data_IF_916975458412
#
_entry.id   IF_916975458412
#
_cell.length_a   1.000
_cell.length_b   1.000
_cell.length_c   1.000
_cell.angle_alpha   90.00
_cell.angle_beta   90.00
_cell.angle_gamma   90.00
#
_symmetry.space_group_name_H-M   'P 1'
#
loop_
_entity.id
_entity.type
_entity.pdbx_description
1 polymer ?
#
# COMPACT_ATOMS: atom_id res chain seq x y z
N UNK A 1 14.88 -14.34 7.36
CA UNK A 1 14.20 -13.59 7.29
C UNK A 1 14.47 -12.45 6.05
N UNK A 2 14.25 -12.39 5.24
CA UNK A 2 15.06 -11.35 4.40
C UNK A 2 13.95 -10.13 4.37
N UNK A 3 14.87 -9.13 5.21
CA UNK A 3 14.13 -7.70 4.87
C UNK A 3 13.74 -7.29 4.00
N UNK A 4 12.22 -6.62 3.99
CA UNK A 4 11.24 -6.32 2.98
C UNK A 4 12.56 -5.31 1.62
N UNK A 5 12.54 -5.77 0.60
CA UNK A 5 13.55 -4.81 -0.22
C UNK A 5 13.24 -3.14 -0.85
N UNK A 6 13.75 -2.16 -0.05
CA UNK A 6 13.53 -0.94 -0.68
C UNK A 6 14.42 -1.10 -1.72
N UNK A 7 14.12 -0.68 -2.83
CA UNK A 7 15.04 -0.37 -3.95
C UNK A 7 15.06 1.14 -4.93
N UNK A 8 15.74 1.85 -4.89
CA UNK A 8 16.08 2.93 -5.00
C UNK A 8 14.71 3.78 -4.56
N UNK A 9 14.42 3.71 -3.37
CA UNK A 9 13.47 4.47 -2.22
C UNK A 9 12.35 3.57 -3.05
N UNK A 10 12.00 2.94 -3.77
CA UNK A 10 10.83 1.90 -3.91
C UNK A 10 10.71 1.08 -2.88
N UNK A 11 9.01 0.56 -2.40
CA UNK A 11 8.82 -1.14 -2.08
C UNK A 11 7.71 -1.30 -3.36
N UNK A 12 8.25 -2.50 -2.87
CA UNK A 12 6.71 -2.89 -4.40
C UNK A 12 6.26 -4.14 -3.56
N UNK A 13 5.06 -4.09 -3.54
CA UNK A 13 3.99 -5.32 -2.92
C UNK A 13 3.13 -5.87 -4.54
N UNK A 14 2.88 -6.88 -4.58
CA UNK A 14 1.93 -7.46 -5.80
C UNK A 14 0.83 -8.00 -4.70
N UNK A 15 -0.07 -6.92 -5.33
CA UNK A 15 -1.95 -7.56 -4.98
C UNK A 15 -2.13 -8.87 -5.68
N UNK A 16 -2.81 -9.56 -4.98
CA UNK A 16 -2.76 -11.40 -5.83
C UNK A 16 -4.08 -10.93 -6.23
N UNK A 17 -4.80 -11.63 -7.24
CA UNK A 17 -6.34 -11.53 -8.04
C UNK A 17 -7.48 -12.24 -6.90
N UNK A 18 -6.95 -13.10 -6.07
CA UNK A 18 -8.02 -13.09 -4.79
C UNK A 18 -8.26 -12.12 -3.59
N UNK A 19 -7.28 -11.33 -3.74
CA UNK A 19 -7.12 -10.07 -3.04
C UNK A 19 -7.99 -8.91 -3.59
N UNK A 20 -8.23 -9.21 -4.90
CA UNK A 20 -8.73 -8.06 -5.82
C UNK A 20 -10.10 -8.07 -5.52
N UNK A 21 -11.59 -7.17 -5.57
CA UNK A 21 -12.53 -6.95 -5.51
C UNK A 21 -12.88 -6.30 -7.13
N UNK A 22 -14.49 -6.52 -7.68
CA UNK A 22 -14.61 -5.40 -8.38
C UNK A 22 -14.70 -4.37 -8.22
N UNK A 23 -14.64 -3.01 -8.84
CA UNK A 23 -13.99 -1.76 -8.81
C UNK A 23 -12.94 -1.74 -8.33
N UNK A 24 -12.10 -2.11 -8.66
CA UNK A 24 -10.03 -1.57 -9.07
C UNK A 24 -9.75 -1.50 -7.47
N UNK A 25 -10.60 -2.46 -6.49
CA UNK A 25 -10.56 -2.62 -5.46
C UNK A 25 -9.08 -3.80 -4.83
N UNK A 26 -8.21 -3.35 -3.97
CA UNK A 26 -7.43 -4.22 -4.05
C UNK A 26 -6.83 -4.25 -2.34
N UNK A 27 -7.39 -5.14 -1.47
CA UNK A 27 -6.45 -5.73 -0.44
C UNK A 27 -5.28 -6.08 -0.27
N UNK A 28 -4.79 -4.85 1.24
CA UNK A 28 -3.29 -5.31 1.26
C UNK A 28 -2.96 -4.60 2.13
N UNK A 29 -1.23 -4.76 3.08
CA UNK A 29 -0.86 -4.46 4.04
C UNK A 29 0.62 -3.95 3.53
N UNK A 30 0.77 -3.39 4.58
CA UNK A 30 2.63 -2.85 4.40
C UNK A 30 2.75 -3.43 6.20
N UNK A 31 4.79 -3.81 6.04
CA UNK A 31 4.65 -3.24 7.47
C UNK A 31 5.19 -2.34 7.71
N UNK A 32 5.20 -2.06 9.59
CA UNK A 32 5.42 -0.68 10.21
C UNK A 32 6.85 -0.59 9.77
N UNK A 33 7.66 -1.12 10.11
CA UNK A 33 9.19 -1.17 9.44
C UNK A 33 9.39 -0.76 8.31
N UNK A 34 8.71 -1.06 7.14
CA UNK A 34 9.06 -0.52 6.00
C UNK A 34 8.63 0.59 5.91
N UNK A 35 7.33 1.13 6.39
CA UNK A 35 6.98 2.64 6.44
C UNK A 35 7.63 3.29 7.36
N UNK A 36 8.27 3.15 8.45
CA UNK A 36 9.69 3.67 8.99
C UNK A 36 10.69 3.80 8.26
N UNK A 37 10.80 2.84 7.33
CA UNK A 37 12.54 3.23 7.14
C UNK A 37 12.97 4.43 6.10
N UNK A 38 13.75 4.88 6.78
CA UNK A 38 14.16 6.18 5.92
C UNK A 38 14.41 6.41 4.15
N UNK A 39 14.68 5.31 3.99
CA UNK A 39 14.66 4.87 2.63
C UNK A 39 13.44 5.36 1.71
N UNK A 40 12.81 4.30 2.06
CA UNK A 40 11.44 4.35 1.44
C UNK A 40 11.11 6.18 1.15
N UNK A 41 10.53 6.03 -0.31
CA UNK A 41 9.70 7.28 -0.94
C UNK A 41 8.25 7.07 -1.39
N UNK A 42 8.50 5.51 -2.26
CA UNK A 42 7.04 5.17 -2.87
C UNK A 42 6.70 3.97 -2.29
N UNK A 43 5.53 3.52 -1.92
CA UNK A 43 5.27 2.35 -2.05
C UNK A 43 4.31 2.05 -3.44
N UNK A 44 4.96 1.46 -4.12
CA UNK A 44 4.13 0.61 -5.42
C UNK A 44 3.54 -0.73 -5.32
N UNK A 45 2.20 -0.67 -5.54
CA UNK A 45 1.34 -1.76 -5.70
C UNK A 45 0.81 -2.35 -7.47
N UNK A 46 1.33 -3.45 -6.70
CA UNK A 46 1.44 -4.29 -8.39
C UNK A 46 -0.17 -5.15 -8.40
N UNK A 47 -1.42 -4.66 -9.05
CA UNK A 47 -2.64 -5.71 -9.33
C UNK A 47 -2.31 -6.27 -10.32
N UNK A 48 -1.94 -7.96 -9.69
CA UNK A 48 -2.10 -9.07 -10.50
C UNK A 48 -2.81 -9.08 -12.09
N UNK A 49 -2.52 -8.56 -13.21
CA UNK A 49 -3.19 -8.31 -14.64
C UNK A 49 -4.31 -6.89 -14.57
N UNK A 50 -3.68 -6.12 -14.06
CA UNK A 50 -4.57 -5.01 -13.62
C UNK A 50 -3.50 -3.56 -13.39
N UNK A 51 -3.65 -2.49 -13.12
CA UNK A 51 -2.29 -1.44 -13.00
C UNK A 51 -1.62 -1.62 -12.17
N UNK A 52 -0.70 -0.82 -11.85
CA UNK A 52 0.60 -0.26 -11.10
C UNK A 52 0.15 0.99 -10.25
N UNK A 53 -0.14 0.76 -8.74
CA UNK A 53 -0.23 2.11 -8.22
C UNK A 53 1.03 2.51 -7.47
N UNK A 54 1.20 3.73 -7.20
CA UNK A 54 2.29 4.48 -6.54
C UNK A 54 1.71 5.33 -5.78
N UNK A 55 1.69 5.00 -4.29
CA UNK A 55 1.77 5.92 -3.25
C UNK A 55 3.14 7.03 -2.60
N UNK A 56 2.86 7.85 -2.33
CA UNK A 56 3.95 8.53 -2.13
C UNK A 56 3.82 8.00 -0.08
N UNK A 57 5.32 7.58 0.25
CA UNK A 57 5.23 7.37 1.85
C UNK A 57 4.78 8.07 2.77
N UNK A 58 4.61 9.58 2.70
CA UNK A 58 4.00 10.63 3.61
C UNK A 58 2.38 10.38 3.05
N UNK A 59 2.01 10.18 2.09
CA UNK A 59 0.55 10.57 1.39
C UNK A 59 -0.10 8.45 2.38
N UNK A 60 0.84 7.54 2.08
CA UNK A 60 0.33 6.97 2.33
C UNK A 60 0.35 6.61 4.09
N UNK A 61 1.23 6.62 4.58
CA UNK A 61 1.43 7.44 6.12
C UNK A 61 0.49 7.74 6.29
N UNK A 62 -0.04 8.93 6.35
CA UNK A 62 -1.36 10.30 6.92
C UNK A 62 -2.44 8.88 6.86
N UNK A 63 -2.76 8.24 5.81
CA UNK A 63 -3.69 7.36 6.04
C UNK A 63 -3.86 5.97 6.66
N UNK A 64 -2.74 5.41 6.75
CA UNK A 64 -2.82 4.36 7.53
C UNK A 64 -2.67 4.39 8.84
N UNK A 65 -1.92 5.24 9.49
CA UNK A 65 -2.13 5.71 11.03
C UNK A 65 -2.85 6.36 11.54
N UNK A 66 -4.18 6.50 10.54
CA UNK A 66 -6.07 6.67 10.80
C UNK A 66 -6.37 5.63 10.98
N UNK A 67 -6.26 4.42 10.72
CA UNK A 67 -6.66 3.05 10.61
C UNK A 67 -6.54 2.15 12.06
N UNK A 68 -7.54 1.27 11.93
CA UNK A 68 -7.18 0.63 13.27
C UNK A 68 -6.32 -0.58 12.86
N UNK A 69 -5.30 -0.40 14.32
CA UNK A 69 -3.98 -1.07 14.34
C UNK A 69 -4.57 -2.74 14.27
N UNK A 70 -4.20 -3.34 13.46
CA UNK A 70 -4.33 -5.07 13.57
C UNK A 70 -2.77 -5.77 13.32
N UNK A 71 -2.75 -7.20 14.28
CA UNK A 71 -1.86 -7.95 14.00
C UNK A 71 -0.50 -7.10 14.89
N UNK A 72 -0.84 -7.20 16.10
CA UNK A 72 0.38 -7.30 17.21
C UNK A 72 1.59 -6.23 16.79
N UNK A 73 1.21 -4.94 16.44
CA UNK A 73 2.05 -3.75 16.04
C UNK A 73 2.94 -3.82 15.44
N UNK A 74 3.12 -4.67 14.23
CA UNK A 74 3.87 -4.86 13.12
C UNK A 74 3.50 -4.73 11.52
N UNK A 75 2.14 -4.24 11.00
CA UNK A 75 2.05 -4.38 10.31
C UNK A 75 0.80 -3.05 10.38
N UNK A 76 0.58 -2.11 8.85
CA UNK A 76 -0.46 -1.08 8.69
C UNK A 76 -1.52 -2.25 7.93
N UNK A 77 -2.30 -2.51 8.20
CA UNK A 77 -3.86 -3.20 7.82
C UNK A 77 -4.18 -4.58 8.01
N UNK A 78 -5.29 -5.31 7.85
CA UNK A 78 -5.68 -4.90 6.03
C UNK A 78 -6.33 -3.61 6.27
N UNK A 79 -5.74 -3.10 4.78
CA UNK A 79 -6.57 -1.80 4.42
C UNK A 79 -6.62 -2.32 2.48
N UNK A 80 -7.63 -1.37 2.12
CA UNK A 80 -8.21 -1.16 0.96
C UNK A 80 -7.63 -0.03 -0.16
N UNK A 81 -6.54 -0.48 -1.58
CA UNK A 81 -6.11 0.64 -2.72
C UNK A 81 -7.47 0.21 -3.31
N UNK A 82 -8.48 1.55 -3.54
CA UNK A 82 -9.31 2.25 -4.88
C UNK A 82 -8.26 2.80 -5.68
N UNK A 83 -7.78 2.20 -7.17
CA UNK A 83 -7.49 2.77 -7.79
C UNK A 83 -8.32 3.71 -8.65
N UNK A 84 -9.75 3.45 -9.18
CA UNK A 84 -10.45 4.29 -9.52
C UNK A 84 -10.77 5.58 -8.73
N UNK A 85 -10.89 5.17 -7.89
CA UNK A 85 -12.17 6.61 -6.19
C UNK A 85 -10.60 7.42 -5.60
N UNK A 86 -9.14 6.50 -6.37
CA UNK A 86 -8.51 7.30 -5.73
C UNK A 86 -8.10 6.95 -4.12
N UNK A 87 -8.72 6.31 -3.52
CA UNK A 87 -9.06 6.19 -2.16
C UNK A 87 -7.74 4.92 -1.45
N UNK A 88 -7.56 4.90 -0.03
CA UNK A 88 -7.25 4.33 0.58
C UNK A 88 -8.33 3.91 1.70
N UNK A 89 -8.84 3.03 1.68
CA UNK A 89 -10.04 2.99 3.05
C UNK A 89 -10.61 4.09 3.00
N UNK A 90 -11.16 4.48 1.80
CA UNK A 90 -12.11 5.59 1.73
C UNK A 90 -11.79 6.73 2.25
N UNK A 91 -10.26 6.97 2.14
CA UNK A 91 -10.02 8.28 2.45
C UNK A 91 -8.95 8.43 1.39
N UNK A 92 -8.93 10.14 1.16
CA UNK A 92 -8.41 10.71 -0.32
C UNK A 92 -6.87 10.83 -0.41
N UNK A 93 -6.18 10.03 -1.49
CA UNK A 93 -4.80 9.99 -1.37
C UNK A 93 -4.66 10.16 -3.07
N UNK A 94 -3.42 11.36 -2.66
CA UNK A 94 -2.43 11.14 -3.76
C UNK A 94 -2.10 10.10 -5.04
N UNK A 95 -2.33 9.02 -5.74
CA UNK A 95 -1.85 8.49 -6.40
C UNK A 95 -1.52 8.50 -7.47
N UNK A 96 -0.23 7.72 -8.55
CA UNK A 96 -0.11 7.35 -9.46
C UNK A 96 -0.57 6.05 -10.17
N UNK A 97 -1.43 6.58 -10.83
CA UNK A 97 -2.10 4.49 -11.94
C UNK A 97 -1.16 4.66 -13.22
N UNK A 98 -0.85 3.39 -13.32
CA UNK A 98 0.64 3.36 -14.08
C UNK A 98 -0.31 2.03 -15.29
#
# INVERSE_FOLDING_TARGET
MSRAQIVNGVWIRNIPKNWQQPGGVGRTDIFKSVLADPRLKVAEYRFVGGPTVRILKEELKRVVEKGVDHYSDQIWGPFNIDHQAHTVNGLPVEMQVL
#
